data_IF_154672437528
#
_entry.id   IF_154672437528
#
_cell.length_a   1.000
_cell.length_b   1.000
_cell.length_c   1.000
_cell.angle_alpha   90.00
_cell.angle_beta   90.00
_cell.angle_gamma   90.00
#
_symmetry.space_group_name_H-M   'P 1'
#
loop_
_entity.id
_entity.type
_entity.pdbx_description
1 polymer ?
#
# COMPACT_ATOMS: atom_id res chain seq x y z
N UNK A 1 19.75 47.30 19.55
CA UNK A 1 19.36 45.68 20.17
C UNK A 1 18.97 45.10 19.34
N UNK A 2 19.82 44.36 18.15
CA UNK A 2 19.35 43.94 17.01
C UNK A 2 18.28 42.37 17.54
N UNK A 3 17.37 42.20 17.25
CA UNK A 3 16.29 41.03 17.44
C UNK A 3 16.81 39.96 16.25
N UNK A 4 17.81 39.23 16.56
CA UNK A 4 17.93 38.01 15.84
C UNK A 4 16.61 36.79 16.18
N UNK A 5 15.86 36.97 15.14
CA UNK A 5 14.93 35.81 14.58
C UNK A 5 15.39 34.91 14.25
N UNK A 6 15.79 34.06 15.40
CA UNK A 6 16.03 32.69 14.92
C UNK A 6 15.26 31.92 13.93
N UNK A 7 15.61 31.98 12.80
CA UNK A 7 14.86 31.19 11.72
C UNK A 7 14.99 29.45 12.48
N UNK A 8 13.47 28.88 12.97
CA UNK A 8 13.38 27.64 13.06
C UNK A 8 13.06 27.26 11.27
N UNK A 9 14.34 26.58 11.32
CA UNK A 9 13.99 25.50 10.22
C UNK A 9 13.24 24.44 11.05
N UNK A 10 11.93 24.07 10.32
CA UNK A 10 10.98 23.27 10.70
C UNK A 10 11.14 22.17 10.09
N UNK A 11 11.90 20.98 10.79
CA UNK A 11 12.07 19.13 9.91
C UNK A 11 11.17 19.28 9.03
N UNK A 12 11.58 18.80 7.74
CA UNK A 12 10.71 18.46 6.62
C UNK A 12 10.11 17.68 7.07
N UNK A 13 8.63 17.34 7.29
CA UNK A 13 7.99 16.48 7.45
C UNK A 13 8.33 15.12 6.66
N UNK A 14 8.57 14.06 6.99
CA UNK A 14 8.74 12.93 6.43
C UNK A 14 7.30 12.46 5.39
N UNK A 15 7.39 12.60 4.03
CA UNK A 15 6.38 12.05 3.38
C UNK A 15 6.40 10.68 3.05
N UNK A 16 5.16 10.09 3.55
CA UNK A 16 5.19 8.48 3.42
C UNK A 16 3.42 8.44 2.44
N UNK A 17 3.44 7.48 1.43
CA UNK A 17 2.16 7.33 0.57
C UNK A 17 2.11 5.72 0.39
N UNK A 18 0.85 5.12 1.19
CA UNK A 18 0.37 3.64 0.82
C UNK A 18 -1.15 3.85 0.19
N UNK A 19 -1.29 2.59 -0.40
CA UNK A 19 -2.30 2.35 -1.38
C UNK A 19 -2.93 1.09 -0.36
N UNK A 20 -3.95 0.77 0.05
CA UNK A 20 -5.04 -0.68 0.28
C UNK A 20 -5.75 -1.05 -0.93
N UNK A 21 -5.98 -2.45 -1.01
CA UNK A 21 -6.29 -2.91 -2.29
C UNK A 21 -6.90 -4.28 -1.50
N UNK A 22 -8.14 -4.46 -2.16
CA UNK A 22 -8.57 -5.88 -1.64
C UNK A 22 -10.19 -6.05 -1.66
N UNK A 23 -10.86 -7.07 -1.47
CA UNK A 23 -12.26 -7.19 -2.08
C UNK A 23 -13.00 -6.50 -1.37
N UNK A 24 -14.05 -5.85 -1.75
CA UNK A 24 -15.14 -5.03 -1.17
C UNK A 24 -15.66 -5.58 0.29
N UNK A 25 -15.83 -4.74 1.42
CA UNK A 25 -16.43 -5.51 2.58
C UNK A 25 -15.48 -6.03 3.13
N UNK A 26 -13.86 -6.08 3.11
CA UNK A 26 -12.74 -6.68 3.94
C UNK A 26 -12.64 -5.62 5.44
N UNK A 27 -12.93 -4.51 5.11
CA UNK A 27 -12.98 -3.44 6.24
C UNK A 27 -11.34 -2.09 6.15
N UNK A 28 -11.38 -2.21 4.58
CA UNK A 28 -10.16 -1.52 3.97
C UNK A 28 -10.11 0.09 4.82
N UNK A 29 -11.08 0.93 4.59
CA UNK A 29 -11.79 2.22 4.99
C UNK A 29 -11.62 2.38 6.98
N UNK A 30 -12.15 1.34 7.25
CA UNK A 30 -11.82 0.70 8.78
C UNK A 30 -10.40 0.73 9.71
N UNK A 31 -10.17 -0.45 9.20
CA UNK A 31 -8.69 -0.20 9.18
C UNK A 31 -7.62 1.20 8.98
N UNK A 32 -7.89 1.97 8.28
CA UNK A 32 -7.16 2.98 7.77
C UNK A 32 -7.37 4.07 9.25
N UNK A 33 -8.46 4.09 9.52
CA UNK A 33 -8.98 4.83 10.62
C UNK A 33 -8.28 4.36 11.70
N UNK A 34 -7.95 2.62 12.15
CA UNK A 34 -7.03 1.94 13.23
C UNK A 34 -5.84 2.35 12.73
N UNK A 35 -5.06 2.36 11.58
CA UNK A 35 -3.99 2.65 11.35
C UNK A 35 -3.33 4.03 11.97
N UNK A 36 -4.03 5.06 11.50
CA UNK A 36 -3.67 6.39 11.87
C UNK A 36 -3.74 6.79 12.94
N UNK A 37 -4.76 6.04 13.67
CA UNK A 37 -5.55 6.49 15.30
C UNK A 37 -6.34 7.70 15.08
N UNK A 38 -6.75 8.20 13.99
CA UNK A 38 -7.61 9.54 13.33
C UNK A 38 -8.91 9.17 12.62
N UNK A 39 -10.16 9.64 12.96
CA UNK A 39 -11.08 9.38 12.09
C UNK A 39 -10.84 9.74 10.88
N UNK A 40 -9.95 9.21 10.33
CA UNK A 40 -9.26 9.68 8.75
C UNK A 40 -10.53 9.71 7.67
N UNK A 41 -11.01 9.00 7.68
CA UNK A 41 -12.50 8.38 7.18
C UNK A 41 -13.71 8.15 7.73
N UNK A 42 -14.54 9.24 7.21
CA UNK A 42 -15.99 9.47 7.55
C UNK A 42 -16.17 8.17 8.19
N UNK A 43 -16.75 7.81 9.41
CA UNK A 43 -18.01 6.76 9.55
C UNK A 43 -19.43 6.77 8.47
N UNK A 44 -19.50 6.23 7.98
CA UNK A 44 -21.06 5.79 7.43
C UNK A 44 -21.77 5.03 8.16
N UNK A 45 -22.92 6.34 8.60
CA UNK A 45 -23.86 5.80 9.67
C UNK A 45 -25.03 5.65 9.18
N UNK A 46 -25.34 4.02 9.20
CA UNK A 46 -26.38 3.36 8.90
C UNK A 46 -27.17 2.60 10.44
N UNK A 47 -28.12 4.10 10.46
CA UNK A 47 -29.13 3.49 11.59
C UNK A 47 -29.52 2.03 11.32
N UNK A 48 -30.09 1.66 10.31
CA UNK A 48 -30.96 0.61 9.69
C UNK A 48 -30.13 -0.74 9.27
N UNK A 49 -28.99 -1.89 9.81
CA UNK A 49 -28.55 -2.85 9.09
C UNK A 49 -29.10 -3.08 8.05
N UNK A 50 -30.51 -3.19 7.93
CA UNK A 50 -31.54 -3.68 6.69
C UNK A 50 -31.44 -3.01 5.37
N UNK A 51 -31.23 -1.70 5.97
CA UNK A 51 -30.99 -0.83 4.56
C UNK A 51 -29.64 -0.50 4.47
N UNK A 52 -28.99 -0.52 4.94
CA UNK A 52 -27.16 -0.47 4.92
C UNK A 52 -26.91 -1.93 3.54
N UNK A 53 -27.34 -0.76 2.29
CA UNK A 53 -26.82 -1.25 1.21
C UNK A 53 -25.04 -0.22 1.28
N UNK A 54 -24.45 -1.14 1.79
CA UNK A 54 -22.94 -0.68 1.49
C UNK A 54 -22.60 0.07 0.70
N UNK A 55 -22.84 1.39 0.86
CA UNK A 55 -21.94 2.44 -0.28
C UNK A 55 -20.72 1.75 -0.75
N UNK A 56 -20.43 1.53 -1.35
CA UNK A 56 -19.14 1.06 -2.23
C UNK A 56 -18.27 2.27 -2.70
N UNK A 57 -16.97 2.54 -2.05
CA UNK A 57 -15.98 3.31 -2.65
C UNK A 57 -16.00 2.76 -3.68
N UNK A 58 -16.67 4.25 -4.80
CA UNK A 58 -16.57 3.93 -6.48
C UNK A 58 -15.61 4.47 -6.75
N UNK A 59 -14.77 5.09 -6.33
CA UNK A 59 -13.52 6.22 -7.39
C UNK A 59 -12.16 5.88 -5.69
N UNK A 60 -10.82 5.87 -6.36
CA UNK A 60 -9.73 5.83 -5.57
C UNK A 60 -9.84 7.36 -4.76
N UNK A 61 -9.75 7.37 -3.34
CA UNK A 61 -9.18 8.39 -3.20
C UNK A 61 -8.36 8.34 -2.42
N UNK A 62 -7.80 9.69 -2.10
CA UNK A 62 -6.33 9.85 -1.27
C UNK A 62 -6.28 10.93 0.11
N UNK A 63 -6.30 10.23 1.39
CA UNK A 63 -6.37 11.11 2.58
C UNK A 63 -4.93 11.07 2.83
N UNK A 64 -4.78 12.55 3.56
CA UNK A 64 -3.32 12.91 4.02
C UNK A 64 -3.57 13.31 5.33
N UNK A 65 -2.72 12.71 6.39
CA UNK A 65 -2.65 12.43 7.59
C UNK A 65 -1.59 13.04 8.42
N UNK A 66 -1.20 13.98 9.20
CA UNK A 66 -0.30 14.48 9.67
C UNK A 66 -0.04 13.24 11.11
N UNK A 67 1.30 13.05 11.53
CA UNK A 67 1.18 11.94 12.36
C UNK A 67 2.68 11.65 12.70
N UNK A 68 2.74 11.98 14.23
CA UNK A 68 4.05 11.86 15.10
C UNK A 68 4.13 10.89 15.67
N UNK A 69 5.44 9.79 15.11
CA UNK A 69 5.89 8.64 16.00
C UNK A 69 7.08 8.42 16.21
N UNK A 70 6.98 8.27 17.28
CA UNK A 70 8.63 8.21 17.96
C UNK A 70 9.44 9.94 17.72
N UNK A 71 8.98 10.77 17.72
CA UNK A 71 9.46 12.19 17.40
C UNK A 71 9.54 12.51 16.19
N UNK A 72 8.99 11.15 15.24
CA UNK A 72 9.26 11.71 14.22
C UNK A 72 7.84 12.52 12.99
N UNK A 73 8.03 13.65 12.57
CA UNK A 73 6.52 14.20 12.11
C UNK A 73 6.56 12.97 10.60
N UNK A 74 5.71 12.51 10.18
CA UNK A 74 5.74 12.39 8.90
C UNK A 74 3.93 12.65 8.71
N UNK A 75 4.04 12.72 7.27
CA UNK A 75 2.80 13.53 6.57
C UNK A 75 2.58 11.42 6.10
N UNK A 76 1.41 11.39 6.08
CA UNK A 76 0.49 9.98 5.73
C UNK A 76 -0.02 9.87 4.88
N UNK A 77 -0.01 9.70 3.55
CA UNK A 77 -1.30 9.56 2.54
C UNK A 77 -1.15 8.23 2.31
N UNK A 78 -2.69 8.08 2.27
CA UNK A 78 -3.52 6.77 2.23
C UNK A 78 -4.21 6.52 1.46
N UNK A 79 -4.25 5.99 0.24
CA UNK A 79 -5.01 5.42 -0.79
C UNK A 79 -6.02 4.42 -0.67
N UNK A 80 -7.36 4.85 0.05
CA UNK A 80 -8.61 3.85 -0.28
C UNK A 80 -8.51 3.78 -1.85
N UNK A 81 -8.73 2.15 -1.87
CA UNK A 81 -9.24 1.92 -3.94
C UNK A 81 -10.59 1.35 -3.16
N UNK A 82 -11.66 1.02 -3.95
CA UNK A 82 -12.83 0.80 -4.46
C UNK A 82 -12.62 -0.90 -4.63
N UNK A 83 -13.23 -1.18 -4.00
CA UNK A 83 -13.38 -2.72 -3.58
C UNK A 83 -13.60 -3.66 -4.83
N UNK A 84 -12.85 -4.79 -5.19
CA UNK A 84 -13.40 -5.55 -6.16
C UNK A 84 -13.95 -7.05 -6.02
N UNK A 85 -14.08 -7.83 -6.99
CA UNK A 85 -14.91 -9.01 -6.60
C UNK A 85 -16.16 -9.39 -6.49
N UNK A 86 -17.06 -8.14 -7.36
CA UNK A 86 -18.91 -7.85 -7.12
C UNK A 86 -19.24 -8.33 -8.54
N UNK A 87 -18.44 -7.67 -9.14
CA UNK A 87 -18.77 -7.51 -10.94
C UNK A 87 -18.03 -8.82 -11.53
N UNK A 88 -18.72 -9.31 -12.71
CA UNK A 88 -18.03 -10.04 -13.15
C UNK A 88 -16.43 -10.56 -14.05
N UNK A 89 -16.77 -8.75 -14.25
CA UNK A 89 -15.58 -8.31 -15.05
C UNK A 89 -14.26 -7.69 -14.15
N UNK A 90 -13.87 -8.29 -13.23
CA UNK A 90 -12.69 -7.81 -12.12
C UNK A 90 -11.63 -6.51 -13.01
N UNK A 91 -11.09 -7.28 -14.38
CA UNK A 91 -9.93 -6.86 -15.46
C UNK A 91 -10.27 -5.10 -15.16
N UNK A 92 -11.10 -4.47 -15.56
CA UNK A 92 -11.40 -3.07 -15.19
C UNK A 92 -10.74 -2.41 -14.19
N UNK A 93 -10.61 -2.71 -12.70
CA UNK A 93 -10.61 -2.36 -11.46
C UNK A 93 -9.09 -2.47 -11.48
N UNK A 94 -8.67 -3.89 -12.00
CA UNK A 94 -6.67 -3.64 -11.70
C UNK A 94 -5.99 -2.90 -12.76
N UNK A 95 -6.52 -2.73 -13.95
CA UNK A 95 -6.21 -1.44 -14.79
C UNK A 95 -6.10 -0.62 -14.14
N UNK A 96 -7.35 -0.03 -13.56
CA UNK A 96 -7.39 1.55 -12.37
C UNK A 96 -6.48 1.28 -11.50
N UNK A 97 -6.44 0.63 -10.59
CA UNK A 97 -5.36 0.54 -9.77
C UNK A 97 -4.07 0.27 -10.45
N UNK A 98 -3.87 -0.65 -10.91
CA UNK A 98 -2.25 -0.32 -12.03
C UNK A 98 -1.98 0.87 -12.67
N UNK A 99 -2.95 1.51 -13.26
CA UNK A 99 -2.68 2.95 -13.92
C UNK A 99 -2.68 4.23 -13.13
N UNK A 100 -3.09 3.81 -11.71
CA UNK A 100 -2.62 4.77 -10.65
C UNK A 100 -1.86 4.93 -10.18
N UNK A 101 -0.90 3.64 -9.91
CA UNK A 101 0.01 3.49 -9.34
C UNK A 101 1.34 4.25 -10.54
N UNK A 102 1.39 3.88 -11.61
CA UNK A 102 2.17 4.18 -12.95
C UNK A 102 1.92 5.53 -13.39
N UNK A 103 0.64 5.87 -12.62
CA UNK A 103 0.37 7.94 -12.81
C UNK A 103 1.46 8.57 -12.02
N UNK A 104 1.31 8.27 -10.94
CA UNK A 104 2.54 8.34 -9.66
C UNK A 104 3.65 8.49 -10.56
N UNK A 105 4.26 7.50 -11.05
CA UNK A 105 5.46 7.40 -11.86
C UNK A 105 5.58 8.68 -12.29
N UNK A 106 4.35 8.59 -13.78
CA UNK A 106 4.81 8.74 -14.80
C UNK A 106 4.77 10.25 -14.63
N UNK A 107 3.95 11.13 -13.55
CA UNK A 107 4.26 12.51 -12.80
C UNK A 107 5.74 13.30 -12.46
N UNK A 108 6.13 11.80 -11.41
CA UNK A 108 7.65 12.66 -11.32
C UNK A 108 8.77 12.28 -12.46
N UNK A 109 8.63 11.16 -13.43
CA UNK A 109 9.75 11.45 -14.79
C UNK A 109 9.26 12.28 -15.39
N UNK A 110 7.50 13.36 -15.56
CA UNK A 110 7.60 13.99 -16.51
C UNK A 110 8.25 15.41 -15.49
N UNK A 111 8.37 15.73 -13.76
CA UNK A 111 9.05 16.34 -13.26
C UNK A 111 10.72 16.67 -13.58
N UNK A 112 11.08 15.18 -13.35
CA UNK A 112 12.50 15.15 -13.81
C UNK A 112 12.81 15.37 -15.24
N UNK A 113 12.08 15.16 -15.71
CA UNK A 113 12.57 15.70 -17.49
C UNK A 113 12.55 17.26 -17.58
N UNK A 114 12.10 17.76 -17.19
CA UNK A 114 12.17 19.70 -16.89
C UNK A 114 13.55 20.23 -16.68
N UNK A 115 13.61 21.14 -17.48
CA UNK A 115 14.59 21.99 -17.47
C UNK A 115 14.85 22.77 -16.07
N UNK A 116 14.00 23.44 -15.61
CA UNK A 116 13.76 23.68 -14.31
C UNK A 116 12.41 23.46 -13.13
N UNK A 117 13.07 22.23 -12.35
CA UNK A 117 12.09 21.36 -11.16
C UNK A 117 11.83 22.08 -10.75
N UNK A 118 10.64 22.03 -10.38
CA UNK A 118 10.10 22.60 -9.28
C UNK A 118 10.17 21.87 -7.75
N UNK A 119 10.91 23.17 -6.95
CA UNK A 119 11.35 22.61 -5.49
C UNK A 119 10.59 22.50 -4.37
N UNK A 120 8.85 22.45 -5.20
CA UNK A 120 8.00 22.33 -4.02
C UNK A 120 7.26 20.78 -4.69
N UNK A 121 7.84 20.37 -5.38
CA UNK A 121 7.31 19.04 -5.84
C UNK A 121 7.62 17.98 -5.00
N UNK A 122 6.52 17.93 -4.40
CA UNK A 122 6.03 16.25 -3.66
C UNK A 122 5.84 14.94 -4.47
N UNK A 123 6.95 14.39 -3.71
CA UNK A 123 7.21 12.46 -4.21
C UNK A 123 5.55 12.16 -4.09
N UNK A 124 4.94 11.71 -4.84
CA UNK A 124 3.23 11.41 -4.96
C UNK A 124 3.56 9.40 -4.86
N UNK A 125 4.75 8.83 -5.32
CA UNK A 125 5.07 7.49 -5.49
C UNK A 125 4.63 6.81 -4.35
N UNK A 126 3.59 5.78 -4.80
CA UNK A 126 3.28 4.63 -3.98
C UNK A 126 3.99 3.84 -3.09
N UNK A 127 5.22 3.77 -2.11
CA UNK A 127 6.04 3.20 -1.15
C UNK A 127 5.32 1.81 -1.18
N UNK A 128 4.60 1.12 -0.52
CA UNK A 128 3.62 -0.03 -0.25
C UNK A 128 2.45 -0.12 -0.27
N UNK A 129 2.03 -1.26 -0.50
CA UNK A 129 0.29 -1.88 -1.19
C UNK A 129 -0.36 -2.37 -0.25
N UNK A 130 -0.86 -2.12 0.45
CA UNK A 130 -1.24 -3.02 1.75
C UNK A 130 -2.34 -4.12 0.98
N UNK A 131 -2.14 -5.82 0.59
CA UNK A 131 -3.18 -6.73 -0.17
C UNK A 131 -4.09 -7.10 1.08
N UNK A 132 -5.16 -6.47 1.07
CA UNK A 132 -5.98 -7.25 1.82
C UNK A 132 -7.01 -8.67 1.28
N UNK A 133 -6.44 -9.88 1.66
CA UNK A 133 -6.70 -11.03 1.64
C UNK A 133 -8.17 -11.61 2.36
N UNK A 134 -9.01 -11.62 1.76
CA UNK A 134 -10.37 -12.73 2.59
C UNK A 134 -9.98 -13.79 3.61
N UNK A 135 -10.81 -13.65 4.74
CA UNK A 135 -10.53 -14.26 5.61
C UNK A 135 -11.17 -16.00 5.51
N UNK A 136 -10.78 -16.56 4.41
CA UNK A 136 -11.46 -17.58 4.15
C UNK A 136 -11.11 -18.93 4.41
N UNK A 137 -9.43 -19.71 5.09
CA UNK A 137 -9.10 -20.11 5.72
C UNK A 137 -9.01 -21.50 4.89
N UNK A 138 -9.13 -21.26 3.77
CA UNK A 138 -8.51 -22.04 2.31
C UNK A 138 -7.25 -21.53 1.36
N UNK A 139 -7.23 -21.52 0.52
CA UNK A 139 -5.73 -20.90 -0.58
C UNK A 139 -5.85 -19.19 -1.29
N UNK A 140 -5.01 -19.02 -1.39
CA UNK A 140 -5.39 -17.79 -2.01
C UNK A 140 -6.28 -17.80 -3.49
N UNK A 141 -7.78 -16.97 -3.60
CA UNK A 141 -8.22 -16.76 -4.58
C UNK A 141 -7.15 -16.59 -6.40
N UNK A 142 -7.84 -17.01 -7.82
CA UNK A 142 -7.30 -16.79 -8.80
C UNK A 142 -7.36 -15.26 -8.68
N UNK A 143 -7.98 -14.58 -8.58
CA UNK A 143 -8.49 -13.01 -8.71
C UNK A 143 -7.32 -12.13 -8.15
N UNK A 144 -6.94 -12.82 -6.94
CA UNK A 144 -6.07 -12.29 -6.02
C UNK A 144 -4.64 -12.72 -6.20
N UNK A 145 -4.31 -13.57 -6.99
CA UNK A 145 -2.91 -14.10 -7.58
C UNK A 145 -2.55 -13.29 -8.94
N UNK A 146 -4.08 -13.32 -9.64
CA UNK A 146 -3.53 -12.56 -10.98
C UNK A 146 -3.56 -11.44 -10.77
N UNK A 147 -4.33 -10.22 -9.89
CA UNK A 147 -3.56 -8.70 -9.23
C UNK A 147 -2.64 -8.58 -8.66
N UNK A 148 -1.87 -9.81 -7.74
CA UNK A 148 -0.87 -9.46 -7.11
C UNK A 148 0.42 -9.43 -8.12
N UNK A 149 0.11 -10.52 -9.43
CA UNK A 149 1.31 -10.84 -10.22
C UNK A 149 1.53 -9.70 -11.21
N UNK A 150 -0.07 -8.53 -11.31
CA UNK A 150 0.13 -7.23 -12.18
C UNK A 150 0.85 -6.28 -11.19
N UNK A 151 0.54 -5.88 -9.87
CA UNK A 151 1.09 -5.17 -9.35
C UNK A 151 2.80 -5.32 -8.86
N UNK A 152 3.47 -6.98 -8.82
CA UNK A 152 4.22 -7.46 -8.44
C UNK A 152 5.32 -6.46 -9.50
N UNK A 153 6.51 -5.60 -9.28
CA UNK A 153 7.47 -4.86 -9.75
C UNK A 153 6.94 -3.78 -10.25
N UNK A 154 6.24 -3.09 -9.46
CA UNK A 154 5.40 -1.64 -9.48
C UNK A 154 5.37 -1.27 -8.05
N UNK A 155 4.57 -2.15 -7.07
CA UNK A 155 4.74 -1.50 -5.77
C UNK A 155 5.34 -2.53 -4.51
N UNK A 156 5.74 -1.80 -3.71
CA UNK A 156 6.05 -3.47 -2.64
C UNK A 156 4.79 -3.82 -1.57
N UNK A 157 4.49 -5.09 -2.15
CA UNK A 157 3.66 -5.54 -1.84
C UNK A 157 3.07 -6.38 -0.30
N UNK A 158 3.03 -6.18 0.46
CA UNK A 158 2.57 -6.02 2.04
C UNK A 158 1.15 -6.95 2.33
N UNK A 159 1.45 -8.46 2.21
CA UNK A 159 -0.02 -9.26 1.91
C UNK A 159 -0.85 -9.13 3.19
N UNK A 160 -2.11 -9.01 3.67
CA UNK A 160 -2.99 -9.16 4.95
C UNK A 160 -3.63 -9.33 4.85
N UNK A 161 -4.29 -10.70 6.18
CA UNK A 161 -5.27 -11.02 5.98
C UNK A 161 -6.19 -10.09 6.69
N UNK A 162 -7.39 -10.23 6.25
CA UNK A 162 -8.34 -9.06 7.17
C UNK A 162 -9.28 -9.64 7.89
N UNK A 163 -9.75 -9.21 9.02
CA UNK A 163 -10.91 -9.68 10.07
C UNK A 163 -10.35 -11.29 10.55
N UNK A 164 -8.94 -10.95 10.75
CA UNK A 164 -8.07 -12.33 11.21
C UNK A 164 -8.97 -12.86 12.74
N UNK A 165 -9.70 -12.25 13.24
CA UNK A 165 -10.72 -12.40 14.55
C UNK A 165 -11.53 -13.68 14.05
N UNK A 166 -12.04 -13.97 12.62
CA UNK A 166 -13.07 -14.51 12.14
C UNK A 166 -12.30 -16.46 12.07
N UNK A 167 -11.03 -16.04 11.97
CA UNK A 167 -10.50 -17.47 12.35
C UNK A 167 -9.64 -18.42 13.68
N UNK A 168 -10.14 -19.70 13.99
CA UNK A 168 -9.02 -19.59 14.85
C UNK A 168 -7.49 -19.55 15.02
N UNK A 169 -6.69 -19.63 16.02
CA UNK A 169 -5.23 -19.82 16.03
C UNK A 169 -4.81 -20.45 14.78
N UNK A 170 -5.23 -21.86 14.92
CA UNK A 170 -4.74 -22.92 14.70
C UNK A 170 -5.18 -22.72 12.77
N UNK A 171 -6.32 -22.26 12.61
CA UNK A 171 -6.78 -22.23 11.11
C UNK A 171 -6.05 -20.95 10.42
N UNK A 172 -6.06 -19.65 11.45
CA UNK A 172 -4.92 -18.49 10.99
C UNK A 172 -3.61 -19.29 10.86
N UNK A 173 -3.25 -20.20 11.62
CA UNK A 173 -1.83 -20.70 11.30
C UNK A 173 -1.34 -21.04 9.83
N UNK A 174 -2.27 -22.46 9.60
CA UNK A 174 -2.44 -22.79 8.69
C UNK A 174 -3.06 -22.32 7.18
N UNK A 175 -3.72 -20.98 7.54
CA UNK A 175 -3.65 -20.36 6.14
C UNK A 175 -2.70 -19.05 6.04
N UNK A 176 -1.79 -18.76 6.82
CA UNK A 176 -0.65 -18.16 6.54
C UNK A 176 0.14 -19.00 5.47
N UNK A 177 0.58 -20.40 6.28
CA UNK A 177 1.26 -21.14 5.78
C UNK A 177 0.92 -21.67 3.60
N UNK A 178 -0.23 -21.49 3.79
CA UNK A 178 -0.70 -21.87 2.17
C UNK A 178 -0.90 -20.24 1.62
N UNK A 179 -1.29 -19.63 1.91
CA UNK A 179 -0.93 -18.35 1.47
C UNK A 179 0.48 -17.95 0.85
N UNK A 180 1.46 -18.47 1.75
CA UNK A 180 2.98 -18.29 1.55
C UNK A 180 3.21 -19.26 0.30
N UNK A 181 3.03 -20.35 0.73
CA UNK A 181 3.11 -21.58 -0.43
C UNK A 181 2.94 -21.08 -1.92
N UNK A 182 1.01 -20.26 -1.61
CA UNK A 182 0.76 -19.91 -3.15
C UNK A 182 1.48 -18.44 -3.86
N UNK A 183 1.95 -17.88 -2.89
CA UNK A 183 2.73 -16.73 -3.62
C UNK A 183 4.25 -16.80 -3.88
N UNK A 184 4.55 -18.32 -3.12
CA UNK A 184 6.07 -18.77 -3.66
C UNK A 184 6.06 -19.46 -5.34
N UNK A 185 5.08 -19.90 -4.99
CA UNK A 185 4.86 -21.36 -6.52
C UNK A 185 4.48 -20.30 -7.45
N UNK A 186 3.62 -19.07 -7.25
CA UNK A 186 3.29 -18.03 -8.39
C UNK A 186 4.65 -16.96 -8.78
N UNK A 187 4.93 -17.32 -7.66
CA UNK A 187 6.78 -16.00 -8.17
C UNK A 187 6.10 -15.11 -7.75
N UNK A 188 5.39 -14.54 -7.37
CA UNK A 188 4.68 -13.45 -6.63
C UNK A 188 5.78 -12.42 -5.97
N UNK A 189 6.45 -11.58 -6.12
CA UNK A 189 7.08 -10.86 -5.30
C UNK A 189 6.49 -10.08 -4.31
N UNK A 190 6.70 -10.19 -3.16
CA UNK A 190 6.38 -9.25 -1.91
C UNK A 190 7.56 -9.04 -0.91
N UNK A 191 7.34 -7.59 -0.26
CA UNK A 191 8.18 -7.38 0.67
C UNK A 191 8.40 -8.12 2.01
N UNK A 192 9.61 -8.77 2.06
CA UNK A 192 9.95 -9.99 3.05
C UNK A 192 10.84 -9.20 4.03
N UNK A 193 10.78 -8.40 4.25
CA UNK A 193 12.35 -7.41 4.94
C UNK A 193 13.33 -8.54 5.27
N UNK A 194 14.07 -8.06 4.12
CA UNK A 194 15.48 -8.41 3.35
C UNK A 194 16.18 -8.25 4.44
N UNK A 195 16.99 -9.60 4.85
CA UNK A 195 18.44 -9.22 5.66
C UNK A 195 19.98 -8.92 5.37
N UNK A 196 20.90 -8.36 5.57
CA UNK A 196 21.78 -7.81 4.66
C UNK A 196 23.14 -8.14 5.86
N UNK A 197 23.45 -9.34 5.58
CA UNK A 197 24.47 -9.94 7.22
C UNK A 197 25.86 -8.92 7.01
N UNK A 198 25.94 -7.75 6.17
CA UNK A 198 27.47 -6.98 6.18
C UNK A 198 26.69 -5.70 6.85
N UNK A 199 25.13 -5.28 6.73
CA UNK A 199 25.39 -3.89 7.55
C UNK A 199 24.36 -4.55 8.35
N UNK A 200 23.52 -5.35 8.30
CA UNK A 200 22.56 -5.51 9.63
C UNK A 200 23.32 -5.90 11.15
N UNK A 201 22.71 -5.41 11.86
CA UNK A 201 23.10 -6.16 13.51
C UNK A 201 22.71 -7.43 13.81
N UNK A 202 23.05 -8.55 14.68
CA UNK A 202 22.01 -9.21 15.09
C UNK A 202 20.93 -9.07 15.20
N UNK A 203 20.25 -8.17 16.18
CA UNK A 203 19.13 -7.37 16.75
C UNK A 203 18.07 -6.75 15.79
N UNK A 204 18.66 -6.49 14.63
CA UNK A 204 17.72 -5.64 13.15
C UNK A 204 17.54 -7.28 12.54
N UNK A 205 18.72 -8.19 12.35
CA UNK A 205 18.40 -9.46 12.00
C UNK A 205 17.56 -10.14 12.54
N UNK A 206 17.09 -10.43 13.89
CA UNK A 206 16.59 -11.04 14.58
C UNK A 206 15.06 -10.28 14.60
N UNK A 207 15.28 -9.22 14.64
CA UNK A 207 13.61 -8.70 14.73
C UNK A 207 12.87 -9.15 12.48
N UNK A 208 14.04 -8.73 11.96
CA UNK A 208 13.34 -9.18 10.27
C UNK A 208 12.97 -10.26 10.40
N UNK A 209 13.92 -11.56 11.00
CA UNK A 209 13.26 -13.00 10.83
C UNK A 209 12.14 -13.19 11.60
N UNK A 210 11.85 -12.41 12.84
CA UNK A 210 10.28 -12.39 13.71
C UNK A 210 9.49 -11.62 12.13
N UNK A 211 9.69 -10.43 11.98
CA UNK A 211 8.46 -10.03 11.04
C UNK A 211 7.94 -10.97 9.50
N UNK A 212 9.28 -11.29 8.96
CA UNK A 212 9.17 -12.54 7.93
C UNK A 212 7.98 -13.53 8.74
N UNK A 213 8.62 -13.91 10.12
CA UNK A 213 7.55 -14.96 10.59
C UNK A 213 6.04 -14.71 10.33
N UNK A 214 5.80 -13.45 10.88
CA UNK A 214 4.58 -12.63 10.37
C UNK A 214 3.69 -12.92 9.09
N UNK A 215 3.97 -12.91 8.34
CA UNK A 215 3.62 -12.75 6.60
C UNK A 215 2.60 -13.61 6.38
N UNK A 216 1.16 -14.05 5.98
CA UNK A 216 0.72 -12.68 6.29
C UNK A 216 0.15 -12.15 7.65
N UNK A 217 0.53 -10.52 7.11
CA UNK A 217 -0.39 -9.79 8.90
C UNK A 217 -1.59 -10.32 8.88
N UNK A 218 -1.91 -10.93 10.12
CA UNK A 218 -3.37 -10.99 10.63
C UNK A 218 -4.04 -9.23 11.28
N UNK A 219 -4.66 -8.89 10.45
CA UNK A 219 -5.12 -7.36 11.04
C UNK A 219 -6.67 -7.26 11.27
N UNK A 220 -6.99 -7.26 12.19
CA UNK A 220 -7.90 -6.71 12.46
C UNK A 220 -8.62 -4.92 12.87
N UNK A 221 -9.48 -4.39 11.88
CA UNK A 221 -9.88 -2.88 11.93
C UNK A 221 -11.15 -3.17 13.12
N UNK A 222 -11.24 -1.87 14.11
CA UNK A 222 -12.34 -1.35 15.13
C UNK A 222 -12.34 0.09 14.62
N UNK A 223 -12.91 0.85 14.50
CA UNK A 223 -13.65 2.00 15.09
C UNK A 223 -14.25 2.46 16.08
N UNK A 224 -14.74 1.45 17.34
CA UNK A 224 -15.09 1.29 18.16
C UNK A 224 -13.46 1.18 19.49
N UNK A 225 -14.69 1.90 20.34
CA UNK A 225 -13.35 2.36 21.35
C UNK A 225 -14.06 1.83 22.84
N UNK A 226 -13.45 0.50 23.99
CA UNK A 226 -13.80 0.07 24.91
C UNK A 226 -13.50 0.41 25.87
N UNK A 227 -13.58 0.20 26.83
CA UNK A 227 -12.78 0.59 28.67
C UNK A 227 -12.46 -0.87 29.02
N UNK A 228 -11.35 -1.16 28.98
CA UNK A 228 -10.88 -2.40 29.44
C UNK A 228 -9.59 -2.60 30.34
N UNK A 229 -10.46 -3.13 31.76
CA UNK A 229 -9.10 -2.62 32.40
C UNK A 229 -8.76 -1.22 33.61
N UNK A 230 -10.06 -0.20 33.12
CA UNK A 230 -9.34 1.01 33.35
C UNK A 230 -8.58 1.85 32.08
N UNK A 231 -8.50 1.33 30.79
CA UNK A 231 -7.49 1.85 29.50
C UNK A 231 -8.99 1.87 28.65
N UNK A 232 -9.21 3.15 27.88
CA UNK A 232 -9.61 3.26 26.91
C UNK A 232 -8.63 2.57 25.43
N UNK A 233 -9.21 0.98 24.60
CA UNK A 233 -8.45 0.39 24.11
C UNK A 233 -9.53 0.58 22.83
N UNK A 234 -9.04 0.59 21.51
CA UNK A 234 -9.66 0.22 20.45
C UNK A 234 -9.77 -1.74 20.03
N UNK A 235 -11.05 -2.14 20.15
CA UNK A 235 -11.19 -3.16 20.10
C UNK A 235 -13.12 -3.46 19.42
N UNK A 236 -13.21 -4.92 18.79
CA UNK A 236 -14.39 -5.66 19.36
C UNK A 236 -14.60 -6.24 19.47
N UNK A 237 -16.13 -5.60 20.40
CA UNK A 237 -16.76 -6.46 21.36
C UNK A 237 -17.32 -7.74 20.28
N UNK A 238 -17.49 -9.01 20.83
CA UNK A 238 -18.57 -9.77 20.47
C UNK A 238 -19.13 -10.58 21.60
N UNK A 239 -20.65 -11.31 21.30
CA UNK A 239 -21.42 -11.99 22.54
C UNK A 239 -20.16 -12.83 23.20
N UNK A 240 -19.13 -13.68 22.43
CA UNK A 240 -18.25 -14.14 23.36
C UNK A 240 -16.59 -13.84 23.81
N UNK A 241 -16.41 -12.77 23.11
CA UNK A 241 -15.26 -12.01 24.11
C UNK A 241 -14.89 -10.54 23.08
N UNK A 242 -13.66 -10.00 23.90
CA UNK A 242 -13.24 -8.81 23.29
C UNK A 242 -11.79 -9.33 22.13
N UNK A 243 -11.65 -8.67 21.14
CA UNK A 243 -10.49 -8.60 20.25
C UNK A 243 -10.00 -7.47 20.80
N UNK A 244 -8.64 -6.85 20.82
CA UNK A 244 -8.52 -5.88 20.94
C UNK A 244 -7.11 -5.79 20.06
N UNK A 245 -7.43 -4.70 19.44
CA UNK A 245 -6.88 -4.26 18.15
C UNK A 245 -4.60 -4.39 17.88
N UNK A 246 -4.34 -3.74 19.60
CA UNK A 246 -3.27 -3.26 19.94
C UNK A 246 -2.47 -5.08 20.83
N UNK A 247 -3.44 -5.84 20.86
CA UNK A 247 -2.91 -6.59 21.07
C UNK A 247 -2.48 -8.03 20.41
N UNK A 248 -1.34 -7.87 20.46
CA UNK A 248 -0.02 -8.92 19.70
C UNK A 248 -0.71 -10.57 19.68
N UNK A 249 -1.49 -10.74 20.34
CA UNK A 249 -2.19 -12.32 20.88
C UNK A 249 -3.12 -12.28 20.12
N UNK A 250 -4.09 -11.42 19.58
CA UNK A 250 -5.49 -10.99 19.15
C UNK A 250 -5.31 -10.79 17.58
N UNK A 251 -4.09 -10.23 17.26
CA UNK A 251 -3.59 -9.63 15.34
C UNK A 251 -2.59 -8.88 15.72
N UNK A 252 -1.66 -8.78 14.50
CA UNK A 252 -0.38 -8.18 14.07
C UNK A 252 -0.55 -6.90 13.68
N UNK A 253 -1.61 -6.04 14.15
CA UNK A 253 -1.22 -4.65 13.98
C UNK A 253 -0.69 -3.81 14.25
N UNK A 254 -0.18 -4.12 15.68
CA UNK A 254 0.77 -3.35 16.03
C UNK A 254 2.52 -3.18 15.74
N UNK A 255 2.85 -4.66 14.89
CA UNK A 255 3.57 -4.94 14.59
C UNK A 255 3.73 -4.40 13.08
N UNK A 256 2.82 -4.41 12.29
CA UNK A 256 2.65 -3.70 11.07
C UNK A 256 2.26 -2.57 11.34
N UNK A 257 2.41 -1.57 12.16
CA UNK A 257 1.97 -0.64 12.42
C UNK A 257 3.42 0.08 12.42
N UNK A 258 4.34 -0.62 13.27
CA UNK A 258 5.77 -0.31 13.81
C UNK A 258 6.59 0.14 12.27
N UNK A 259 5.99 -1.38 11.46
CA UNK A 259 6.91 -1.79 10.01
C UNK A 259 6.56 -0.23 8.97
N UNK A 260 5.00 -0.33 8.94
CA UNK A 260 5.14 1.16 8.02
C UNK A 260 4.84 2.73 8.82
N UNK A 261 5.30 2.89 9.81
CA UNK A 261 5.54 3.90 10.56
C UNK A 261 6.64 4.82 11.15
N UNK A 262 7.75 3.44 11.32
CA UNK A 262 8.57 3.56 12.00
C UNK A 262 10.24 3.46 11.89
N UNK A 263 10.16 1.57 11.75
CA UNK A 263 11.20 1.01 11.56
C UNK A 263 11.80 0.81 9.92
N UNK A 264 10.78 0.14 9.57
CA UNK A 264 11.09 0.08 7.53
C UNK A 264 10.28 1.06 6.39
N UNK A 265 10.27 2.21 7.19
CA UNK A 265 9.64 3.43 5.98
C UNK A 265 10.63 3.95 5.49
N UNK A 266 12.09 3.86 5.81
CA UNK A 266 13.22 4.16 4.78
C UNK A 266 13.14 3.24 3.59
N UNK A 267 13.39 1.77 4.51
CA UNK A 267 13.91 1.04 3.44
C UNK A 267 12.80 0.83 1.86
N UNK A 268 11.36 0.75 2.67
CA UNK A 268 9.91 0.85 1.42
C UNK A 268 10.39 1.77 0.63
N UNK A 269 10.85 2.95 1.04
CA UNK A 269 11.17 4.19 -0.12
C UNK A 269 12.06 3.99 -0.92
N UNK A 270 13.67 3.43 -0.62
CA UNK A 270 14.42 3.34 -1.28
C UNK A 270 14.30 2.32 -1.90
N UNK A 271 13.63 0.70 -1.73
CA UNK A 271 13.12 0.08 -3.09
C UNK A 271 12.64 0.54 -3.65
N UNK A 272 11.48 1.49 -3.44
CA UNK A 272 10.42 2.16 -4.34
C UNK A 272 11.28 2.99 -5.16
N UNK A 273 12.24 3.80 -5.10
CA UNK A 273 12.53 4.90 -5.40
C UNK A 273 13.81 3.81 -6.74
N UNK A 274 14.60 2.86 -5.88
CA UNK A 274 15.96 2.61 -6.73
C UNK A 274 15.56 1.54 -7.84
N UNK A 275 14.67 0.66 -6.64
CA UNK A 275 14.53 -0.52 -7.76
C UNK A 275 12.84 -0.48 -8.99
N UNK A 276 12.21 -0.46 -7.83
CA UNK A 276 10.45 0.00 -8.49
C UNK A 276 10.87 0.88 -9.63
N UNK A 277 10.96 2.07 -9.27
CA UNK A 277 10.84 3.79 -10.27
C UNK A 277 12.06 3.45 -11.38
N UNK A 278 13.31 3.06 -10.91
CA UNK A 278 14.25 3.18 -12.02
C UNK A 278 13.96 1.64 -13.14
N UNK A 279 13.17 0.25 -12.99
CA UNK A 279 12.61 -0.47 -13.77
C UNK A 279 11.21 0.15 -14.49
N UNK A 280 10.75 0.82 -14.05
CA UNK A 280 9.66 1.81 -14.74
C UNK A 280 10.14 2.22 -15.79
N UNK A 281 10.92 3.48 -15.46
CA UNK A 281 11.63 4.41 -15.81
C UNK A 281 12.05 3.86 -17.19
N UNK A 282 12.91 2.75 -17.33
CA UNK A 282 14.11 2.35 -18.23
C UNK A 282 13.16 1.69 -19.16
N UNK A 283 11.77 1.12 -18.56
CA UNK A 283 11.09 0.46 -19.64
C UNK A 283 10.30 1.52 -20.37
N UNK A 284 9.48 2.19 -19.60
CA UNK A 284 9.17 3.69 -20.63
C UNK A 284 10.06 4.20 -20.82
N UNK A 285 11.12 4.88 -20.91
CA UNK A 285 12.36 5.09 -21.85
C UNK A 285 12.59 4.21 -23.12
N UNK A 286 12.75 2.75 -23.16
CA UNK A 286 13.22 2.18 -24.20
C UNK A 286 11.68 1.84 -25.02
N UNK A 287 10.30 2.21 -24.61
CA UNK A 287 8.94 2.06 -25.49
C UNK A 287 9.28 3.53 -26.01
N UNK A 288 9.76 4.51 -25.54
CA UNK A 288 9.58 5.97 -26.17
C UNK A 288 10.44 5.69 -27.17
N UNK A 289 11.54 5.39 -27.00
CA UNK A 289 12.46 5.18 -28.04
C UNK A 289 12.41 4.68 -29.26
N UNK A 290 11.74 3.43 -29.04
CA UNK A 290 10.99 2.52 -30.36
C UNK A 290 9.58 3.12 -30.78
N UNK A 291 9.04 3.63 -30.23
CA UNK A 291 8.02 4.96 -31.01
C UNK A 291 8.50 6.20 -31.91
N UNK A 292 9.89 6.53 -31.49
CA UNK A 292 10.45 7.51 -32.09
C UNK A 292 11.12 7.17 -33.87
N UNK A 293 11.52 5.51 -33.00
CA UNK A 293 12.19 5.17 -34.36
C UNK A 293 11.16 4.67 -35.26
N UNK A 294 10.43 3.97 -34.93
CA UNK A 294 8.88 3.89 -36.12
C UNK A 294 8.38 5.41 -36.42
N UNK A 295 8.14 6.02 -36.06
CA UNK A 295 7.35 7.64 -36.11
C UNK A 295 8.67 7.92 -36.85
N UNK A 296 9.74 7.75 -36.93
CA UNK A 296 11.05 8.63 -38.13
C UNK A 296 10.74 7.76 -39.64
N UNK A 297 10.73 6.51 -39.46
CA UNK A 297 10.73 5.31 -40.48
C UNK A 297 9.45 5.85 -41.73
N UNK A 298 8.08 5.62 -41.21
CA UNK A 298 6.83 6.03 -41.31
C UNK A 298 6.81 7.53 -42.05
N UNK A 299 7.48 8.89 -41.76
CA UNK A 299 8.02 9.94 -42.03
C UNK A 299 8.46 9.58 -43.48
N UNK A 300 10.22 8.74 -43.16
CA UNK A 300 10.86 9.02 -44.70
C UNK A 300 9.81 8.48 -45.77
N UNK A 301 9.25 6.83 -45.55
CA UNK A 301 8.25 6.00 -46.14
C UNK A 301 7.14 7.54 -47.26
N UNK A 302 6.70 8.04 -46.03
CA UNK A 302 5.67 8.82 -46.77
C UNK A 302 6.52 10.15 -47.50
N UNK A 303 7.93 10.54 -47.37
CA UNK A 303 8.40 11.33 -48.21
C UNK A 303 9.01 10.84 -49.70
N UNK A 304 9.21 9.46 -49.51
CA UNK A 304 9.20 8.64 -50.64
C UNK A 304 8.12 8.43 -51.63
N UNK A 305 7.02 8.45 -51.30
CA UNK A 305 5.36 8.55 -51.45
C UNK A 305 4.92 9.88 -52.35
N UNK A 306 5.56 11.03 -52.01
CA UNK A 306 4.58 11.83 -52.59
C UNK A 306 5.84 12.17 -54.18
N UNK A 307 5.67 12.27 -55.05
CA UNK A 307 5.75 12.12 -56.47
C UNK A 307 5.68 13.51 -56.56
N UNK A 308 7.47 14.27 -57.30
CA UNK A 308 7.81 15.15 -57.39
C UNK A 308 6.61 15.92 -58.25
N UNK A 309 5.78 16.97 -57.83
CA UNK A 309 5.25 18.13 -58.62
C UNK A 309 6.18 19.02 -59.23
N UNK A 310 6.35 18.54 -61.23
CA UNK A 310 7.11 19.25 -61.55
C UNK A 310 5.86 19.96 -62.09
#
# INVERSE_FOLDING_TARGET
MSDMRARRGGKKAFLFNMIIVGQAGLGKSTFINTLTNHPTIPKRQCDDPAQCTLEKTVDIQAYTVETDEDGMKMQLTVVDTPGFGENIDSSTHFNEILSYIEHQYDDVLAEESKIKRNPKFQDSRIHVLLYFIPPTGHALREIDIELMKRLCGRVNILPCIAKADTLTPKELAAFKMRIMEDIAVNEIQVFDFPCDENEDDDETMQENLELRSLLPFAVVGSDDTLLVNGRTLRARQYPWGIVEVENMKHCDVAQLRSVLLSTHVQELKELTHDVLYEAYRSEKLSQLEGLAEKLAELNMQAQEQQPGSV
#
